data_IF_353711266538
#
_entry.id   IF_353711266538
#
_cell.length_a   1.000
_cell.length_b   1.000
_cell.length_c   1.000
_cell.angle_alpha   90.00
_cell.angle_beta   90.00
_cell.angle_gamma   90.00
#
_symmetry.space_group_name_H-M   'P 1'
#
loop_
_entity.id
_entity.type
_entity.pdbx_description
1 polymer ?
2 non-polymer ?
3 non-polymer ?
4 water ?
#
# COMPACT_ATOMS: atom_id res chain seq x y z
N UNK A 2 -14.86 -15.65 -7.53
CA UNK A 2 -14.18 -15.14 -8.73
C UNK A 2 -12.90 -14.41 -8.36
N UNK A 3 -11.95 -14.34 -9.28
CA UNK A 3 -10.62 -13.82 -8.98
C UNK A 3 -10.64 -12.35 -8.53
N UNK A 4 -9.74 -11.97 -7.62
CA UNK A 4 -9.57 -10.53 -7.30
C UNK A 4 -8.66 -9.91 -8.37
N UNK A 5 -9.17 -8.89 -9.06
CA UNK A 5 -8.40 -8.19 -10.08
C UNK A 5 -7.50 -7.18 -9.38
N UNK A 6 -6.23 -7.12 -9.74
CA UNK A 6 -5.34 -6.15 -9.07
C UNK A 6 -4.50 -5.42 -10.08
N UNK A 7 -4.44 -4.11 -9.97
CA UNK A 7 -3.60 -3.27 -10.81
C UNK A 7 -2.56 -2.57 -9.97
N UNK A 8 -1.33 -2.49 -10.52
CA UNK A 8 -0.23 -1.77 -9.87
C UNK A 8 0.32 -0.74 -10.84
N UNK A 9 0.65 0.47 -10.33
CA UNK A 9 1.37 1.46 -11.13
C UNK A 9 2.40 2.14 -10.26
N UNK A 10 3.60 2.34 -10.79
CA UNK A 10 4.58 3.19 -10.07
C UNK A 10 5.27 4.09 -11.11
N UNK A 11 5.77 5.22 -10.65
CA UNK A 11 6.47 6.16 -11.51
C UNK A 11 7.48 6.91 -10.65
N UNK A 12 8.74 6.92 -11.10
CA UNK A 12 9.75 7.68 -10.37
C UNK A 12 9.49 9.18 -10.46
N UNK A 13 9.87 9.90 -9.39
CA UNK A 13 10.03 11.34 -9.44
C UNK A 13 10.77 11.75 -10.71
N UNK A 14 10.29 12.81 -11.34
CA UNK A 14 10.88 13.33 -12.58
C UNK A 14 12.39 13.51 -12.45
N UNK A 15 13.15 13.05 -13.43
CA UNK A 15 14.59 13.15 -13.35
C UNK A 15 15.31 12.04 -12.60
N UNK A 16 14.61 11.21 -11.83
CA UNK A 16 15.23 10.02 -11.21
C UNK A 16 15.19 8.79 -12.13
N UNK A 17 16.15 7.88 -11.97
CA UNK A 17 16.12 6.65 -12.74
C UNK A 17 15.65 5.44 -11.92
N UNK A 18 15.40 5.62 -10.63
CA UNK A 18 14.83 4.56 -9.80
C UNK A 18 13.69 5.15 -8.98
N UNK A 19 12.62 4.41 -8.89
CA UNK A 19 11.44 4.83 -8.13
C UNK A 19 11.60 4.54 -6.66
N UNK A 20 11.47 5.58 -5.83
CA UNK A 20 11.62 5.39 -4.39
C UNK A 20 10.44 4.79 -3.65
N UNK A 21 9.35 4.47 -4.34
CA UNK A 21 8.22 3.76 -3.76
C UNK A 21 8.26 2.29 -4.23
N UNK A 22 7.55 1.41 -3.51
CA UNK A 22 7.45 0.02 -3.93
C UNK A 22 6.06 -0.55 -3.65
N UNK A 23 5.64 -1.51 -4.48
CA UNK A 23 4.35 -2.21 -4.33
C UNK A 23 4.55 -3.73 -4.19
N UNK A 24 3.65 -4.37 -3.44
CA UNK A 24 3.60 -5.82 -3.32
C UNK A 24 2.15 -6.28 -3.44
N UNK A 25 1.92 -7.27 -4.27
CA UNK A 25 0.66 -8.01 -4.29
C UNK A 25 1.05 -9.47 -4.18
N UNK A 26 0.56 -10.15 -3.17
CA UNK A 26 0.93 -11.54 -2.98
C UNK A 26 -0.29 -12.35 -2.56
N UNK A 27 -0.52 -13.46 -3.26
CA UNK A 27 -1.72 -14.26 -3.08
C UNK A 27 -1.27 -15.55 -2.44
N UNK A 28 -1.97 -15.89 -1.37
CA UNK A 28 -1.58 -17.00 -0.53
C UNK A 28 -2.83 -17.67 0.05
N UNK A 29 -3.26 -18.75 -0.58
CA UNK A 29 -4.37 -19.54 -0.06
C UNK A 29 -5.62 -18.69 0.23
N UNK A 30 -6.19 -18.06 -0.79
CA UNK A 30 -7.39 -17.26 -0.55
C UNK A 30 -7.18 -16.04 0.34
N UNK A 31 -5.94 -15.79 0.76
CA UNK A 31 -5.59 -14.52 1.42
C UNK A 31 -4.67 -13.71 0.53
N UNK A 32 -5.04 -12.47 0.28
CA UNK A 32 -4.19 -11.64 -0.56
C UNK A 32 -3.65 -10.48 0.26
N UNK A 33 -2.35 -10.23 0.08
CA UNK A 33 -1.70 -9.11 0.74
C UNK A 33 -1.40 -8.02 -0.27
N UNK A 34 -1.67 -6.79 0.12
CA UNK A 34 -1.45 -5.64 -0.76
C UNK A 34 -0.66 -4.63 0.02
N UNK A 35 0.47 -4.18 -0.51
CA UNK A 35 1.30 -3.29 0.27
C UNK A 35 1.91 -2.21 -0.60
N UNK A 36 2.06 -1.01 0.00
CA UNK A 36 2.82 0.05 -0.68
C UNK A 36 3.81 0.61 0.30
N UNK A 37 5.04 0.83 -0.14
CA UNK A 37 6.03 1.46 0.72
C UNK A 37 6.55 2.71 0.02
N UNK A 38 6.99 3.69 0.80
CA UNK A 38 7.56 4.90 0.25
C UNK A 38 8.84 5.14 1.02
N UNK A 39 10.01 4.94 0.40
CA UNK A 39 11.28 5.17 1.09
C UNK A 39 11.51 6.66 1.32
N UNK A 40 12.07 7.01 2.47
CA UNK A 40 12.21 8.43 2.77
C UNK A 40 13.03 9.09 1.66
N UNK A 41 12.50 10.18 1.11
CA UNK A 41 13.23 10.93 0.09
C UNK A 41 12.96 10.29 -1.25
N UNK A 42 13.90 10.43 -2.16
CA UNK A 42 13.75 9.87 -3.50
C UNK A 42 15.04 9.23 -3.97
N UNK A 43 15.02 8.67 -5.16
CA UNK A 43 16.23 8.13 -5.75
C UNK A 43 16.54 6.71 -5.27
N UNK A 44 17.71 6.20 -5.67
CA UNK A 44 18.03 4.79 -5.37
C UNK A 44 18.13 4.47 -3.86
N UNK A 45 18.51 5.44 -3.01
CA UNK A 45 18.53 5.12 -1.57
C UNK A 45 17.13 4.98 -1.01
N UNK A 46 16.18 5.77 -1.52
CA UNK A 46 14.80 5.61 -1.11
C UNK A 46 14.25 4.30 -1.66
N UNK A 47 14.60 3.98 -2.90
CA UNK A 47 14.12 2.76 -3.53
C UNK A 47 14.62 1.54 -2.73
N UNK A 48 15.89 1.57 -2.33
CA UNK A 48 16.45 0.47 -1.54
C UNK A 48 15.61 0.24 -0.29
N UNK A 49 15.22 1.32 0.35
CA UNK A 49 14.47 1.17 1.62
C UNK A 49 13.06 0.66 1.35
N UNK A 50 12.40 1.20 0.33
CA UNK A 50 11.02 0.78 0.03
C UNK A 50 11.02 -0.70 -0.35
N UNK A 51 12.03 -1.12 -1.11
CA UNK A 51 12.12 -2.53 -1.52
C UNK A 51 12.49 -3.45 -0.34
N UNK A 52 13.36 -3.00 0.56
CA UNK A 52 13.61 -3.77 1.79
C UNK A 52 12.30 -3.96 2.58
N UNK A 53 11.52 -2.90 2.71
CA UNK A 53 10.25 -3.00 3.43
C UNK A 53 9.31 -4.05 2.78
N UNK A 54 9.13 -3.98 1.45
CA UNK A 54 8.30 -4.93 0.72
C UNK A 54 8.81 -6.38 0.87
N UNK A 55 10.13 -6.58 0.74
CA UNK A 55 10.72 -7.91 0.81
C UNK A 55 10.56 -8.49 2.20
N UNK A 56 10.74 -7.64 3.21
CA UNK A 56 10.53 -8.03 4.59
C UNK A 56 9.09 -8.47 4.87
N UNK A 57 8.13 -7.70 4.37
CA UNK A 57 6.72 -8.08 4.49
C UNK A 57 6.45 -9.43 3.88
N UNK A 58 6.93 -9.62 2.67
CA UNK A 58 6.66 -10.87 1.98
C UNK A 58 7.20 -12.01 2.80
N UNK A 59 8.37 -11.81 3.38
CA UNK A 59 8.98 -12.90 4.13
C UNK A 59 8.20 -13.18 5.44
N UNK A 60 7.41 -12.22 5.90
CA UNK A 60 6.72 -12.28 7.19
C UNK A 60 5.22 -12.53 7.05
N UNK A 61 4.75 -12.80 5.86
CA UNK A 61 3.33 -13.06 5.70
C UNK A 61 2.78 -14.13 6.58
N UNK A 62 1.55 -13.89 7.01
CA UNK A 62 0.84 -14.84 7.86
C UNK A 62 1.49 -15.09 9.20
N UNK A 63 2.28 -14.13 9.63
CA UNK A 63 2.66 -14.02 11.04
C UNK A 63 1.91 -12.92 11.81
N UNK A 64 1.05 -12.17 11.13
CA UNK A 64 0.28 -11.12 11.79
C UNK A 64 0.91 -9.75 11.60
N UNK A 65 0.07 -8.73 11.45
CA UNK A 65 0.58 -7.41 11.08
C UNK A 65 1.55 -6.82 12.14
N UNK A 66 1.34 -7.13 13.42
CA UNK A 66 2.24 -6.59 14.42
C UNK A 66 3.66 -7.07 14.16
N UNK A 67 3.79 -8.38 14.01
CA UNK A 67 5.09 -8.95 13.70
C UNK A 67 5.63 -8.41 12.37
N UNK A 68 4.77 -8.33 11.36
CA UNK A 68 5.21 -7.88 10.04
C UNK A 68 5.85 -6.49 10.10
N UNK A 69 5.20 -5.56 10.78
CA UNK A 69 5.69 -4.19 10.83
C UNK A 69 6.89 -4.06 11.73
N UNK A 70 6.93 -4.85 12.81
CA UNK A 70 8.07 -4.85 13.73
C UNK A 70 9.33 -5.38 13.05
N UNK A 71 9.22 -6.46 12.27
CA UNK A 71 10.37 -6.91 11.50
C UNK A 71 10.79 -5.90 10.42
N UNK A 72 9.82 -5.28 9.73
CA UNK A 72 10.13 -4.24 8.74
C UNK A 72 11.00 -3.16 9.35
N UNK A 73 10.58 -2.66 10.50
CA UNK A 73 11.35 -1.67 11.25
C UNK A 73 12.78 -2.16 11.53
N UNK A 74 12.92 -3.40 11.98
CA UNK A 74 14.26 -3.93 12.27
C UNK A 74 15.14 -4.00 11.01
N UNK A 75 14.57 -4.43 9.89
CA UNK A 75 15.38 -4.56 8.67
C UNK A 75 15.73 -3.19 8.08
N UNK A 76 14.97 -2.16 8.43
CA UNK A 76 15.19 -0.80 7.91
C UNK A 76 16.11 0.07 8.78
N UNK A 77 16.54 -0.42 9.95
CA UNK A 77 17.49 0.35 10.74
C UNK A 77 18.73 0.59 9.89
N UNK A 78 19.22 1.83 9.90
CA UNK A 78 20.43 2.19 9.18
C UNK A 78 20.23 2.52 7.70
N UNK A 79 19.00 2.49 7.21
CA UNK A 79 18.71 2.82 5.81
C UNK A 79 18.01 4.19 5.77
N UNK A 80 17.47 4.60 4.62
CA UNK A 80 16.69 5.85 4.54
C UNK A 80 15.49 5.77 5.45
N UNK A 81 15.02 4.56 5.71
CA UNK A 81 13.74 4.37 6.40
C UNK A 81 12.60 4.42 5.40
N UNK A 82 11.40 4.02 5.80
CA UNK A 82 10.29 4.08 4.89
C UNK A 82 8.97 4.16 5.68
N UNK A 83 7.92 4.59 5.02
CA UNK A 83 6.57 4.49 5.55
C UNK A 83 5.90 3.40 4.72
N UNK A 84 4.90 2.72 5.24
CA UNK A 84 4.31 1.57 4.50
C UNK A 84 2.91 1.26 4.99
N UNK A 85 2.10 0.70 4.11
CA UNK A 85 0.76 0.25 4.44
C UNK A 85 0.67 -1.19 3.99
N UNK A 86 -0.11 -2.00 4.72
CA UNK A 86 -0.40 -3.34 4.29
C UNK A 86 -1.86 -3.62 4.58
N UNK A 87 -2.53 -4.21 3.60
CA UNK A 87 -3.91 -4.69 3.75
C UNK A 87 -3.87 -6.19 3.58
N UNK A 88 -4.54 -6.91 4.46
CA UNK A 88 -4.57 -8.37 4.36
C UNK A 88 -6.04 -8.71 4.14
N UNK A 89 -6.36 -9.25 2.99
CA UNK A 89 -7.76 -9.53 2.62
C UNK A 89 -8.02 -11.01 2.57
N UNK A 90 -8.76 -11.50 3.56
CA UNK A 90 -9.06 -12.90 3.62
C UNK A 90 -10.38 -13.12 2.94
N UNK A 91 -10.37 -13.39 1.65
CA UNK A 91 -11.63 -13.43 0.91
C UNK A 91 -12.48 -14.63 1.28
N UNK A 92 -11.84 -15.73 1.66
CA UNK A 92 -12.56 -16.94 2.01
C UNK A 92 -13.33 -16.78 3.32
N UNK A 93 -12.73 -16.10 4.29
CA UNK A 93 -13.43 -15.87 5.55
C UNK A 93 -14.19 -14.55 5.58
N UNK A 94 -14.00 -13.71 4.56
CA UNK A 94 -14.80 -12.50 4.41
C UNK A 94 -14.36 -11.40 5.36
N UNK A 95 -13.06 -11.27 5.52
CA UNK A 95 -12.49 -10.34 6.50
C UNK A 95 -11.29 -9.60 5.92
N UNK A 96 -11.05 -8.38 6.38
CA UNK A 96 -9.79 -7.68 6.06
C UNK A 96 -9.21 -7.00 7.31
N UNK A 97 -7.89 -6.83 7.30
CA UNK A 97 -7.21 -6.05 8.33
C UNK A 97 -6.28 -5.11 7.59
N UNK A 98 -6.03 -3.93 8.15
CA UNK A 98 -5.06 -3.09 7.47
C UNK A 98 -4.31 -2.29 8.51
N UNK A 99 -3.04 -1.92 8.23
CA UNK A 99 -2.37 -0.94 9.12
C UNK A 99 -1.42 -0.09 8.29
N UNK A 100 -1.05 1.07 8.84
CA UNK A 100 -0.20 2.01 8.10
C UNK A 100 0.74 2.64 9.09
N UNK A 101 2.04 2.63 8.79
CA UNK A 101 2.99 3.44 9.56
C UNK A 101 3.44 4.55 8.61
N UNK A 102 3.15 5.79 8.99
CA UNK A 102 3.53 6.91 8.15
C UNK A 102 2.34 7.37 7.31
N UNK A 103 2.60 7.89 6.12
CA UNK A 103 1.51 8.57 5.41
C UNK A 103 1.11 7.93 4.08
N UNK A 104 1.17 6.62 3.99
CA UNK A 104 0.57 5.96 2.86
C UNK A 104 -0.98 6.06 3.02
N UNK A 105 -1.71 6.17 1.94
CA UNK A 105 -3.16 6.30 2.03
C UNK A 105 -3.87 5.04 1.59
N UNK A 106 -4.85 4.61 2.39
CA UNK A 106 -5.66 3.44 2.03
C UNK A 106 -7.10 3.84 2.03
N UNK A 107 -7.87 3.39 1.02
CA UNK A 107 -9.33 3.60 1.09
C UNK A 107 -9.97 2.30 0.67
N UNK A 108 -11.02 1.92 1.39
CA UNK A 108 -11.69 0.68 1.15
C UNK A 108 -13.17 0.99 0.89
N UNK A 109 -13.62 0.71 -0.32
CA UNK A 109 -15.00 1.01 -0.70
C UNK A 109 -15.74 -0.30 -0.52
N UNK A 110 -16.58 -0.39 0.50
CA UNK A 110 -17.17 -1.70 0.81
C UNK A 110 -18.65 -1.61 0.97
N UNK A 111 -19.28 -2.77 0.96
CA UNK A 111 -20.74 -2.86 1.08
C UNK A 111 -21.17 -2.28 2.42
N UNK A 112 -20.24 -2.29 3.36
CA UNK A 112 -20.45 -1.70 4.71
C UNK A 112 -20.13 -0.23 4.80
N UNK A 113 -19.66 0.38 3.70
CA UNK A 113 -19.39 1.82 3.68
C UNK A 113 -17.98 2.11 3.18
N UNK A 114 -17.69 3.37 2.93
CA UNK A 114 -16.36 3.77 2.48
C UNK A 114 -15.54 3.98 3.76
N UNK A 115 -14.43 3.25 3.87
CA UNK A 115 -13.67 3.22 5.11
C UNK A 115 -12.22 3.62 4.85
N UNK A 116 -11.74 4.59 5.61
CA UNK A 116 -10.35 4.98 5.50
C UNK A 116 -9.61 4.60 6.80
N UNK A 117 -8.73 3.59 6.71
CA UNK A 117 -7.97 3.19 7.89
C UNK A 117 -7.09 4.31 8.42
N UNK A 118 -6.99 4.38 9.73
CA UNK A 118 -6.17 5.36 10.41
C UNK A 118 -4.72 4.93 10.43
N UNK A 119 -3.84 5.84 10.02
CA UNK A 119 -2.40 5.62 10.02
C UNK A 119 -1.87 5.86 11.41
N UNK A 120 -0.82 5.13 11.73
CA UNK A 120 -0.03 5.44 12.94
C UNK A 120 1.20 6.20 12.52
N UNK A 121 1.50 7.36 13.14
CA UNK A 121 2.68 8.12 12.75
C UNK A 121 3.98 7.34 13.00
N UNK A 122 4.98 7.62 12.20
CA UNK A 122 6.28 7.02 12.44
C UNK A 122 7.02 6.81 11.13
N UNK A 123 8.23 6.29 11.25
CA UNK A 123 9.07 5.97 10.09
C UNK A 123 9.73 4.64 10.39
N UNK A 124 9.43 3.63 9.59
CA UNK A 124 10.00 2.30 9.83
C UNK A 124 11.50 2.41 9.67
N UNK A 125 12.23 1.88 10.66
CA UNK A 125 13.67 1.94 10.71
C UNK A 125 14.21 2.98 11.67
N UNK A 126 13.36 3.93 12.05
CA UNK A 126 13.78 5.02 12.93
C UNK A 126 12.93 5.27 14.16
N UNK A 127 11.61 5.40 14.00
CA UNK A 127 10.74 5.71 15.14
C UNK A 127 9.44 4.90 15.06
N UNK A 128 9.43 3.76 15.73
CA UNK A 128 8.29 2.85 15.73
C UNK A 128 7.18 3.41 16.66
N UNK A 129 5.92 3.47 16.18
CA UNK A 129 4.85 4.00 17.04
C UNK A 129 4.64 3.20 18.31
N UNK A 130 4.20 3.88 19.37
CA UNK A 130 3.89 3.24 20.64
C UNK A 130 3.25 1.88 20.37
N UNK A 131 2.33 1.84 19.42
CA UNK A 131 1.73 0.59 19.00
C UNK A 131 0.89 0.74 17.72
N UNK A 132 0.91 -0.32 16.94
CA UNK A 132 0.29 -0.34 15.63
C UNK A 132 -1.23 -0.37 15.78
N UNK A 133 -1.93 0.48 15.04
CA UNK A 133 -3.40 0.46 15.10
C UNK A 133 -3.94 -0.31 13.91
N UNK A 134 -4.41 -1.52 14.14
CA UNK A 134 -4.91 -2.33 13.03
C UNK A 134 -6.40 -2.11 12.86
N UNK A 135 -6.77 -1.61 11.69
CA UNK A 135 -8.18 -1.47 11.34
C UNK A 135 -8.68 -2.82 10.88
N UNK A 136 -9.93 -3.11 11.15
CA UNK A 136 -10.46 -4.41 10.73
C UNK A 136 -11.82 -4.21 10.12
N UNK A 137 -12.18 -5.03 9.14
CA UNK A 137 -13.51 -4.89 8.55
C UNK A 137 -13.96 -6.18 7.91
N UNK A 138 -15.17 -6.15 7.34
CA UNK A 138 -15.74 -7.30 6.65
C UNK A 138 -15.56 -7.10 5.17
N UNK A 139 -15.14 -8.16 4.49
CA UNK A 139 -14.95 -8.14 3.04
C UNK A 139 -16.05 -8.96 2.35
N UNK A 140 -16.62 -8.44 1.28
CA UNK A 140 -17.41 -9.30 0.44
C UNK A 140 -17.04 -8.97 -0.99
N UNK A 141 -17.20 -9.94 -1.88
CA UNK A 141 -16.89 -9.71 -3.29
C UNK A 141 -17.56 -8.43 -3.81
N UNK A 142 -16.77 -7.64 -4.53
CA UNK A 142 -17.18 -6.36 -5.07
C UNK A 142 -16.59 -5.17 -4.31
N UNK A 143 -16.13 -5.41 -3.08
CA UNK A 143 -15.47 -4.35 -2.32
C UNK A 143 -14.15 -3.99 -3.02
N UNK A 144 -13.78 -2.73 -2.95
CA UNK A 144 -12.66 -2.20 -3.73
C UNK A 144 -11.62 -1.71 -2.76
N UNK A 145 -10.34 -1.88 -3.09
CA UNK A 145 -9.28 -1.37 -2.23
C UNK A 145 -8.42 -0.44 -3.07
N UNK A 146 -8.09 0.73 -2.54
CA UNK A 146 -7.19 1.65 -3.20
C UNK A 146 -6.05 1.93 -2.19
N UNK A 147 -4.79 1.86 -2.63
CA UNK A 147 -3.68 2.20 -1.75
C UNK A 147 -2.77 3.10 -2.58
N UNK A 148 -2.32 4.20 -2.02
CA UNK A 148 -1.34 5.00 -2.76
C UNK A 148 -0.36 5.74 -1.85
N UNK A 149 0.85 5.95 -2.35
CA UNK A 149 1.79 6.81 -1.61
C UNK A 149 1.37 8.26 -1.71
N UNK A 150 2.06 9.13 -0.96
CA UNK A 150 1.71 10.55 -0.95
C UNK A 150 2.15 11.24 -2.25
N UNK A 151 2.67 10.48 -3.20
CA UNK A 151 2.75 10.95 -4.59
C UNK A 151 1.39 11.32 -5.16
N UNK A 152 0.32 10.79 -4.57
CA UNK A 152 -1.06 11.24 -4.88
C UNK A 152 -1.69 11.81 -3.59
N UNK A 153 -2.23 13.02 -3.67
CA UNK A 153 -2.80 13.66 -2.50
C UNK A 153 -3.97 12.86 -1.91
N UNK A 154 -4.07 12.79 -0.58
CA UNK A 154 -5.19 12.12 0.05
C UNK A 154 -6.50 12.68 -0.48
N UNK A 155 -7.40 11.79 -0.88
CA UNK A 155 -8.72 12.19 -1.36
C UNK A 155 -8.80 12.71 -2.78
N UNK A 156 -7.70 12.73 -3.52
CA UNK A 156 -7.67 13.18 -4.92
C UNK A 156 -8.47 12.32 -5.90
N UNK A 157 -8.63 11.03 -5.63
CA UNK A 157 -9.19 10.12 -6.63
C UNK A 157 -10.70 10.09 -6.52
N UNK A 158 -11.41 10.44 -7.62
CA UNK A 158 -12.87 10.31 -7.52
C UNK A 158 -13.25 8.84 -7.33
N UNK A 159 -14.00 8.58 -6.27
CA UNK A 159 -14.32 7.23 -5.84
C UNK A 159 -14.94 6.39 -6.95
N UNK A 160 -15.90 6.99 -7.64
CA UNK A 160 -16.68 6.30 -8.67
C UNK A 160 -15.79 5.78 -9.79
N UNK A 161 -14.61 6.36 -9.98
CA UNK A 161 -13.73 5.90 -11.04
C UNK A 161 -13.29 4.45 -10.74
N UNK A 162 -13.20 4.13 -9.44
CA UNK A 162 -12.79 2.78 -9.03
C UNK A 162 -13.86 1.72 -9.39
N UNK A 163 -15.10 2.14 -9.58
CA UNK A 163 -16.17 1.21 -9.95
C UNK A 163 -16.38 1.20 -11.49
N UNK A 164 -15.48 1.84 -12.23
CA UNK A 164 -15.57 1.79 -13.69
C UNK A 164 -14.83 0.56 -14.22
N UNK A 165 -15.60 -0.40 -14.74
CA UNK A 165 -15.01 -1.64 -15.21
C UNK A 165 -14.85 -1.65 -16.72
N UNK A 166 -15.06 -0.48 -17.38
CA UNK A 166 -14.71 -0.36 -18.80
C UNK A 166 -13.21 -0.33 -19.01
N UNK A 167 -12.47 0.05 -17.97
CA UNK A 167 -11.02 -0.09 -17.93
C UNK A 167 -10.69 -1.28 -17.03
N UNK A 168 -9.56 -1.94 -17.31
CA UNK A 168 -9.09 -2.99 -16.43
C UNK A 168 -8.46 -2.32 -15.21
N UNK A 169 -8.24 -3.10 -14.15
CA UNK A 169 -7.58 -2.54 -12.96
C UNK A 169 -6.21 -1.97 -13.34
N UNK A 170 -5.48 -2.68 -14.20
CA UNK A 170 -4.16 -2.24 -14.64
C UNK A 170 -4.24 -0.93 -15.40
N UNK A 171 -5.23 -0.85 -16.30
CA UNK A 171 -5.44 0.40 -17.03
C UNK A 171 -5.90 1.53 -16.08
N UNK A 172 -6.74 1.22 -15.12
CA UNK A 172 -7.30 2.23 -14.24
C UNK A 172 -6.19 2.84 -13.33
N UNK A 173 -5.29 2.03 -12.80
CA UNK A 173 -4.25 2.54 -11.86
C UNK A 173 -3.25 3.38 -12.65
N UNK A 174 -3.04 3.02 -13.91
CA UNK A 174 -2.16 3.84 -14.75
C UNK A 174 -2.80 5.19 -14.98
N UNK A 175 -4.10 5.20 -15.25
CA UNK A 175 -4.79 6.48 -15.48
C UNK A 175 -4.75 7.31 -14.18
N UNK A 176 -5.01 6.67 -13.06
CA UNK A 176 -4.95 7.37 -11.77
C UNK A 176 -3.58 7.95 -11.52
N UNK A 177 -2.53 7.16 -11.72
CA UNK A 177 -1.18 7.67 -11.50
C UNK A 177 -0.85 8.86 -12.40
N UNK A 178 -1.26 8.78 -13.66
CA UNK A 178 -0.98 9.81 -14.64
C UNK A 178 -1.81 11.09 -14.41
N UNK A 179 -3.07 10.96 -14.03
CA UNK A 179 -3.93 12.14 -13.82
C UNK A 179 -3.61 12.82 -12.52
N UNK A 180 -3.37 12.02 -11.48
CA UNK A 180 -3.31 12.55 -10.10
C UNK A 180 -1.92 12.55 -9.50
N UNK A 181 -0.98 11.85 -10.12
CA UNK A 181 0.37 11.69 -9.57
C UNK A 181 1.17 12.97 -9.65
N UNK A 182 1.84 13.38 -8.58
CA UNK A 182 2.74 14.54 -8.67
C UNK A 182 3.97 14.17 -9.46
N UNK A 183 4.53 15.09 -10.23
CA UNK A 183 5.73 14.72 -10.95
C UNK A 183 6.98 15.00 -10.09
N UNK A 184 6.82 15.75 -8.99
CA UNK A 184 7.95 16.03 -8.11
C UNK A 184 8.14 15.00 -6.98
N UNK A 185 7.42 13.88 -7.05
CA UNK A 185 7.65 12.83 -6.07
C UNK A 185 7.41 11.53 -6.80
N UNK A 186 7.91 10.45 -6.22
CA UNK A 186 7.56 9.11 -6.68
C UNK A 186 6.09 8.84 -6.49
N UNK A 187 5.51 8.00 -7.35
CA UNK A 187 4.07 7.68 -7.25
C UNK A 187 3.92 6.17 -7.22
N UNK A 188 3.01 5.67 -6.38
CA UNK A 188 2.72 4.26 -6.38
C UNK A 188 1.23 4.09 -6.08
N UNK A 189 0.56 3.21 -6.80
CA UNK A 189 -0.88 3.01 -6.62
C UNK A 189 -1.21 1.56 -6.82
N UNK A 190 -2.08 1.01 -5.96
CA UNK A 190 -2.66 -0.32 -6.18
C UNK A 190 -4.19 -0.19 -6.15
N UNK A 191 -4.90 -0.84 -7.07
CA UNK A 191 -6.35 -0.99 -6.94
C UNK A 191 -6.64 -2.49 -7.02
N UNK A 192 -7.47 -3.00 -6.13
CA UNK A 192 -7.90 -4.41 -6.12
C UNK A 192 -9.42 -4.45 -6.05
N UNK A 193 -10.06 -5.27 -6.89
CA UNK A 193 -11.51 -5.33 -6.82
C UNK A 193 -12.03 -6.62 -7.37
#
# INVERSE_FOLDING_TARGET
>A
MEKLEVGIYTRAREGEIACGDACLVKRVEGVIFLAVGDGIGHGPEAARAAEIAIASMESSMNTGLVNIFQLCHRELRGTRGAVAALCRVDRRQGLWQAAIVGNIHVKILSAKGIITPLATPGILGYNYPHQLLIAKGSYQEGDLFLIHSDGIQEGAVPLALLANYRLTAEELVRLIGEKYGRRDDDVAVIVAR
#
